data_IF_609295994892
#
_entry.id   IF_609295994892
#
_cell.length_a   1.000
_cell.length_b   1.000
_cell.length_c   1.000
_cell.angle_alpha   90.00
_cell.angle_beta   90.00
_cell.angle_gamma   90.00
#
_symmetry.space_group_name_H-M   'P 1'
#
loop_
_entity.id
_entity.type
_entity.pdbx_description
1 polymer ?
#
# COMPACT_ATOMS: atom_id res chain seq x y z
N UNK A 1 -23.76 11.86 -18.10
CA UNK A 1 -22.81 10.88 -19.05
C UNK A 1 -23.40 9.59 -18.75
N UNK A 2 -23.53 8.91 -20.04
CA UNK A 2 -23.72 7.85 -20.46
C UNK A 2 -22.55 6.39 -20.15
N UNK A 3 -23.30 5.20 -20.62
CA UNK A 3 -22.39 4.21 -20.09
C UNK A 3 -21.60 3.91 -19.13
N UNK A 4 -21.58 2.41 -18.72
CA UNK A 4 -22.15 1.70 -18.87
C UNK A 4 -21.40 -0.20 -18.31
N UNK A 5 -22.29 -0.91 -17.82
CA UNK A 5 -21.88 -2.45 -17.28
C UNK A 5 -22.63 -3.45 -17.62
N UNK A 6 -22.75 -4.68 -17.96
CA UNK A 6 -21.82 -5.55 -17.55
C UNK A 6 -21.23 -5.97 -18.85
N UNK A 7 -20.07 -7.08 -18.68
CA UNK A 7 -19.32 -8.10 -19.38
C UNK A 7 -18.82 -8.56 -18.73
N UNK A 8 -19.03 -10.03 -18.09
CA UNK A 8 -19.43 -10.87 -18.55
C UNK A 8 -18.04 -11.93 -19.22
N UNK A 9 -17.64 -12.91 -18.76
CA UNK A 9 -16.84 -14.26 -19.20
C UNK A 9 -15.58 -14.15 -19.02
N UNK A 10 -14.53 -15.57 -18.69
CA UNK A 10 -15.05 -16.51 -17.94
C UNK A 10 -14.00 -17.49 -16.83
N UNK A 11 -14.92 -18.37 -16.67
CA UNK A 11 -14.43 -19.30 -15.02
C UNK A 11 -12.75 -19.94 -16.18
N UNK A 12 -11.57 -19.96 -15.44
CA UNK A 12 -11.06 -21.28 -16.25
C UNK A 12 -11.02 -22.61 -15.40
N UNK A 13 -11.76 -23.40 -16.18
CA UNK A 13 -11.72 -24.97 -15.61
C UNK A 13 -10.39 -25.81 -15.32
N UNK A 14 -9.75 -25.50 -14.32
CA UNK A 14 -8.18 -26.27 -14.21
C UNK A 14 -8.94 -27.49 -14.07
N UNK A 15 -8.97 -28.47 -15.68
CA UNK A 15 -8.87 -29.53 -15.16
C UNK A 15 -8.06 -30.48 -14.65
N UNK A 16 -8.61 -31.13 -13.68
CA UNK A 16 -7.50 -31.82 -13.38
C UNK A 16 -7.47 -32.88 -13.68
N UNK A 17 -6.19 -33.72 -14.39
CA UNK A 17 -6.11 -34.66 -15.41
C UNK A 17 -6.00 -36.05 -14.17
N UNK A 18 -6.89 -36.95 -14.27
CA UNK A 18 -7.06 -38.17 -13.47
C UNK A 18 -5.73 -38.74 -14.75
N UNK A 19 -4.95 -39.26 -14.21
CA UNK A 19 -3.65 -40.42 -14.72
C UNK A 19 -2.92 -41.02 -13.69
N UNK A 20 -3.81 -42.60 -13.59
CA UNK A 20 -3.87 -43.67 -12.64
C UNK A 20 -2.61 -43.87 -13.32
N UNK A 21 -1.58 -44.34 -13.05
CA UNK A 21 -0.53 -45.74 -13.64
C UNK A 21 0.62 -46.00 -12.07
N UNK A 22 -0.19 -46.18 -11.04
CA UNK A 22 0.14 -47.50 -9.89
C UNK A 22 0.77 -48.39 -10.79
N UNK A 23 1.59 -48.62 -11.81
CA UNK A 23 1.87 -49.82 -12.26
C UNK A 23 2.28 -50.97 -10.87
N UNK A 24 1.18 -51.90 -11.00
CA UNK A 24 1.52 -52.80 -9.55
C UNK A 24 2.70 -53.86 -10.29
N UNK A 25 3.77 -53.66 -9.10
CA UNK A 25 4.74 -54.77 -9.68
C UNK A 25 4.14 -56.39 -9.44
N UNK A 26 4.20 -56.90 -10.13
CA UNK A 26 3.89 -58.04 -9.74
C UNK A 26 5.02 -58.57 -9.05
N UNK A 27 4.52 -59.20 -7.87
CA UNK A 27 4.98 -59.61 -6.83
C UNK A 27 5.68 -60.61 -7.05
N UNK A 28 7.21 -60.93 -6.97
CA UNK A 28 7.68 -62.62 -8.15
C UNK A 28 6.99 -63.60 -7.23
N UNK A 29 6.65 -64.04 -8.17
CA UNK A 29 5.65 -65.89 -7.62
C UNK A 29 6.73 -65.98 -6.91
N UNK A 30 6.20 -65.97 -5.03
CA UNK A 30 6.68 -67.17 -3.82
C UNK A 30 7.02 -68.49 -5.07
N UNK A 31 8.32 -68.38 -5.12
CA UNK A 31 8.53 -69.73 -5.51
C UNK A 31 8.27 -70.53 -4.04
N UNK A 32 7.22 -71.31 -3.91
CA UNK A 32 7.55 -72.48 -2.95
C UNK A 32 8.86 -73.22 -3.17
N UNK A 33 9.91 -73.04 -2.21
CA UNK A 33 10.65 -74.04 -1.88
C UNK A 33 10.22 -75.28 -1.51
N UNK A 34 10.04 -76.17 -2.51
CA UNK A 34 8.84 -77.50 -2.54
C UNK A 34 10.08 -77.91 -1.17
N UNK A 35 9.01 -78.87 -0.01
CA UNK A 35 9.38 -79.02 1.02
C UNK A 35 10.16 -80.70 0.63
N UNK A 36 10.37 -81.22 -0.66
CA UNK A 36 11.37 -81.40 -1.36
C UNK A 36 12.83 -81.25 -1.58
N UNK A 37 13.07 -79.56 -1.55
CA UNK A 37 14.02 -79.21 -2.12
C UNK A 37 15.14 -79.10 -1.12
N UNK A 38 14.74 -79.30 0.11
CA UNK A 38 15.59 -79.92 1.33
C UNK A 38 15.63 -81.35 1.37
N UNK A 39 14.93 -82.01 1.07
CA UNK A 39 15.32 -84.12 0.64
C UNK A 39 16.30 -83.86 0.16
N UNK A 40 16.52 -83.21 -0.87
CA UNK A 40 17.94 -83.23 -1.91
C UNK A 40 18.97 -83.14 -1.31
N UNK A 41 19.22 -82.70 0.41
CA UNK A 41 20.38 -82.85 1.06
C UNK A 41 20.67 -84.30 1.97
N UNK A 42 19.59 -84.38 2.19
CA UNK A 42 19.32 -86.23 2.21
C UNK A 42 20.14 -87.14 1.93
N UNK A 43 20.31 -88.30 2.94
CA UNK A 43 20.91 -90.00 2.16
C UNK A 43 19.39 -89.97 1.55
N UNK A 44 18.94 -90.50 0.39
CA UNK A 44 18.41 -91.33 0.04
C UNK A 44 18.04 -92.53 0.58
N UNK A 45 19.12 -93.47 1.05
CA UNK A 45 18.62 -94.74 1.53
C UNK A 45 19.15 -94.32 3.25
N UNK A 46 18.34 -95.55 3.95
CA UNK A 46 18.19 -95.20 5.50
C UNK A 46 19.18 -96.58 6.02
N UNK A 47 19.79 -97.19 5.03
CA UNK A 47 20.60 -98.13 5.84
C UNK A 47 21.65 -98.44 4.69
N UNK A 48 23.06 -99.09 4.81
CA UNK A 48 23.96 -99.23 3.94
C UNK A 48 24.16 -100.74 3.43
N UNK A 49 23.36 -100.52 1.74
CA UNK A 49 23.10 -101.42 0.92
C UNK A 49 24.56 -102.36 0.74
N UNK A 50 25.53 -101.69 1.36
CA UNK A 50 27.04 -102.80 0.94
C UNK A 50 27.62 -103.63 2.02
N UNK A 51 27.88 -104.74 2.31
CA UNK A 51 28.64 -105.41 2.91
C UNK A 51 30.07 -104.69 3.47
N UNK A 52 30.75 -104.09 2.87
CA UNK A 52 31.86 -103.21 3.16
C UNK A 52 30.89 -102.40 4.13
N UNK A 53 30.14 -101.28 3.61
CA UNK A 53 29.56 -100.65 4.66
C UNK A 53 28.93 -100.93 6.00
N UNK A 54 28.45 -101.97 6.29
CA UNK A 54 27.90 -103.01 7.09
C UNK A 54 29.04 -103.15 7.90
N UNK A 55 29.91 -103.94 7.35
CA UNK A 55 31.59 -104.04 7.87
C UNK A 55 32.16 -102.85 8.85
N UNK A 56 32.36 -101.97 7.95
CA UNK A 56 33.02 -100.53 8.45
C UNK A 56 31.62 -99.43 9.43
N UNK A 57 30.53 -99.87 9.63
CA UNK A 57 29.67 -99.73 10.65
C UNK A 57 30.05 -100.53 12.20
N UNK A 58 30.09 -101.74 11.97
CA UNK A 58 30.47 -102.70 12.99
C UNK A 58 31.34 -102.43 13.49
N UNK A 59 32.42 -101.83 13.02
CA UNK A 59 33.64 -101.48 13.67
C UNK A 59 33.44 -100.46 14.75
N UNK A 60 33.12 -99.51 14.03
CA UNK A 60 32.76 -98.00 14.54
C UNK A 60 32.12 -98.45 15.67
N UNK A 61 30.87 -99.55 15.44
CA UNK A 61 30.03 -99.77 16.63
C UNK A 61 30.35 -100.40 17.95
N UNK A 62 31.66 -101.08 17.23
CA UNK A 62 32.34 -102.23 18.35
C UNK A 62 33.41 -101.22 19.13
N UNK A 63 33.98 -100.17 18.45
CA UNK A 63 35.01 -99.02 19.08
C UNK A 63 34.21 -98.26 19.67
N UNK A 64 32.98 -97.88 19.68
CA UNK A 64 32.64 -96.94 20.36
C UNK A 64 32.09 -97.73 21.51
N UNK A 65 31.83 -98.91 21.70
CA UNK A 65 31.44 -99.92 22.73
C UNK A 65 32.54 -99.72 23.76
N UNK A 66 33.95 -100.16 23.03
CA UNK A 66 34.84 -100.46 24.03
C UNK A 66 35.79 -99.25 24.47
N UNK A 67 35.44 -98.06 23.68
CA UNK A 67 35.86 -97.03 24.07
C UNK A 67 34.86 -95.64 25.47
N UNK A 68 33.68 -96.26 25.00
CA UNK A 68 32.85 -96.11 26.65
C UNK A 68 33.15 -96.81 27.53
N UNK A 69 33.44 -98.36 27.68
CA UNK A 69 33.87 -98.66 28.51
C UNK A 69 35.61 -98.42 29.03
N UNK A 70 36.62 -97.95 28.20
CA UNK A 70 37.11 -97.74 28.52
C UNK A 70 37.53 -96.40 29.43
N UNK A 71 36.27 -95.62 28.77
CA UNK A 71 36.16 -93.69 29.66
C UNK A 71 35.41 -94.20 31.09
N UNK A 72 34.87 -95.50 31.66
CA UNK A 72 34.63 -95.96 32.88
C UNK A 72 35.50 -96.25 33.37
N UNK A 73 36.87 -96.83 33.20
CA UNK A 73 37.63 -97.28 34.27
C UNK A 73 38.42 -96.20 35.29
N UNK A 74 38.78 -95.21 34.79
CA UNK A 74 38.97 -94.29 36.42
C UNK A 74 37.86 -94.14 36.81
N UNK A 75 36.71 -93.85 36.48
CA UNK A 75 35.24 -93.43 37.88
C UNK A 75 35.16 -94.91 38.48
N UNK A 76 35.87 -96.05 38.25
CA UNK A 76 35.23 -97.36 38.84
C UNK A 76 36.34 -98.11 39.79
N UNK A 77 37.93 -96.86 38.88
CA UNK A 77 38.73 -96.91 40.07
C UNK A 77 39.14 -95.69 41.41
N UNK A 78 38.13 -94.49 41.10
CA UNK A 78 38.17 -93.85 41.99
C UNK A 78 37.34 -93.78 42.89
N UNK A 79 36.63 -95.03 42.95
CA UNK A 79 35.17 -95.71 44.08
C UNK A 79 35.19 -97.16 44.16
N UNK A 80 36.07 -97.32 43.74
CA UNK A 80 36.68 -99.29 43.96
C UNK A 80 35.95 -99.67 44.85
N UNK A 81 35.60 -99.10 46.15
CA UNK A 81 35.07 -99.71 47.58
C UNK A 81 33.47 -99.59 47.36
N UNK A 82 32.93 -99.16 46.62
CA UNK A 82 31.69 -98.75 46.21
C UNK A 82 31.12 -100.21 45.25
N UNK A 83 32.35 -100.73 44.51
CA UNK A 83 32.24 -101.55 43.19
C UNK A 83 32.88 -103.18 43.55
N UNK A 84 33.28 -102.73 44.19
CA UNK A 84 34.62 -104.53 44.90
C UNK A 84 33.69 -105.62 44.94
N UNK A 85 32.28 -105.43 45.37
CA UNK A 85 31.22 -106.53 46.07
C UNK A 85 30.94 -107.23 44.53
N UNK A 86 30.98 -106.29 43.56
CA UNK A 86 30.13 -106.34 42.48
C UNK A 86 30.73 -106.83 40.95
N UNK A 87 32.52 -106.19 41.17
CA UNK A 87 33.08 -106.48 40.59
C UNK A 87 33.59 -107.91 40.60
N UNK A 88 34.19 -108.28 41.76
CA UNK A 88 34.39 -109.68 42.08
C UNK A 88 36.57 -109.67 42.94
N UNK A 89 36.29 -110.41 43.32
CA UNK A 89 38.12 -110.22 43.84
C UNK A 89 39.18 -110.50 42.35
N UNK A 90 38.87 -110.95 41.24
CA UNK A 90 39.70 -111.24 40.35
C UNK A 90 39.88 -109.64 39.44
N UNK A 91 38.12 -109.08 39.10
CA UNK A 91 38.53 -107.68 38.62
C UNK A 91 39.23 -106.63 39.40
N UNK A 92 38.73 -106.70 40.32
CA UNK A 92 39.13 -105.71 41.69
C UNK A 92 40.70 -105.30 41.81
N UNK A 93 41.41 -107.03 41.72
CA UNK A 93 42.20 -107.25 41.93
C UNK A 93 43.32 -106.26 40.53
N UNK A 94 42.52 -106.87 39.24
CA UNK A 94 42.99 -106.46 38.09
C UNK A 94 43.12 -104.75 38.06
N UNK A 95 42.02 -104.24 38.54
CA UNK A 95 42.10 -102.85 38.64
C UNK A 95 42.61 -102.03 40.28
N UNK A 96 43.29 -102.59 40.71
CA UNK A 96 44.09 -102.27 41.85
C UNK A 96 45.64 -102.27 41.15
N UNK A 97 45.97 -103.36 40.40
CA UNK A 97 47.42 -103.44 39.75
C UNK A 97 47.41 -102.37 38.68
N UNK A 98 45.99 -101.50 38.21
CA UNK A 98 46.14 -100.64 36.92
C UNK A 98 46.59 -99.43 37.87
N UNK A 99 45.77 -99.24 38.87
CA UNK A 99 46.12 -97.83 39.59
C UNK A 99 47.35 -97.74 40.05
N UNK A 100 48.26 -98.78 40.43
CA UNK A 100 49.40 -98.69 41.00
C UNK A 100 50.36 -98.65 39.94
N UNK A 101 50.07 -99.82 38.58
CA UNK A 101 51.41 -98.72 37.43
C UNK A 101 50.57 -97.44 36.87
N UNK A 102 49.29 -96.96 37.07
CA UNK A 102 48.83 -95.27 36.91
C UNK A 102 50.08 -95.01 37.41
N UNK A 103 49.66 -94.90 38.84
CA UNK A 103 50.48 -94.23 39.56
C UNK A 103 52.30 -94.10 39.53
N UNK A 104 52.84 -95.29 39.70
CA UNK A 104 54.27 -95.19 39.04
C UNK A 104 54.65 -94.95 37.27
N UNK A 105 53.65 -94.47 36.95
CA UNK A 105 53.74 -93.98 35.33
C UNK A 105 53.75 -92.25 35.89
N UNK A 106 52.71 -91.70 36.35
CA UNK A 106 52.28 -90.67 36.57
C UNK A 106 53.27 -89.69 37.32
N UNK A 107 54.40 -90.80 38.62
CA UNK A 107 55.09 -90.48 39.76
C UNK A 107 56.58 -90.32 38.53
N UNK A 108 56.66 -90.94 37.74
CA UNK A 108 58.14 -90.68 36.64
C UNK A 108 57.72 -90.22 35.92
N UNK A 109 56.31 -89.62 35.18
CA UNK A 109 56.15 -88.39 34.35
C UNK A 109 56.09 -87.18 34.90
N UNK A 110 55.86 -87.53 36.05
CA UNK A 110 56.24 -85.69 37.22
C UNK A 110 57.55 -85.27 37.63
N UNK A 111 58.42 -86.81 37.91
CA UNK A 111 59.43 -86.70 38.20
C UNK A 111 60.68 -86.33 36.92
N UNK A 112 60.19 -86.13 35.83
CA UNK A 112 60.63 -85.95 34.38
C UNK A 112 61.02 -84.65 33.96
N UNK A 113 60.37 -83.63 34.87
CA UNK A 113 59.87 -82.45 34.84
C UNK A 113 61.56 -81.65 35.36
N UNK A 114 62.23 -81.95 35.81
CA UNK A 114 63.82 -81.39 35.73
C UNK A 114 64.80 -82.29 35.49
N UNK A 115 65.55 -81.63 35.41
CA UNK A 115 66.60 -82.19 34.84
C UNK A 115 67.31 -82.94 33.30
N UNK A 116 67.32 -82.24 32.45
CA UNK A 116 67.18 -82.71 30.61
C UNK A 116 68.16 -83.50 30.46
N UNK A 117 68.89 -84.74 31.27
CA UNK A 117 69.82 -85.61 30.89
C UNK A 117 69.98 -86.54 31.89
N UNK A 118 69.00 -87.58 31.88
CA UNK A 118 69.09 -88.99 31.78
C UNK A 118 68.30 -89.87 31.07
N UNK A 119 69.44 -90.75 29.55
CA UNK A 119 69.69 -92.41 29.53
C UNK A 119 68.04 -92.61 28.81
N UNK A 120 68.51 -93.61 27.83
CA UNK A 120 67.66 -94.49 26.90
C UNK A 120 66.65 -95.59 28.03
N UNK A 121 67.36 -95.54 29.20
CA UNK A 121 67.23 -96.45 30.87
C UNK A 121 65.78 -96.38 30.99
N UNK A 122 65.33 -94.51 30.98
CA UNK A 122 64.56 -94.27 31.39
C UNK A 122 62.73 -94.45 30.07
N UNK A 123 63.56 -93.94 28.94
CA UNK A 123 62.85 -94.64 28.04
C UNK A 123 62.24 -95.88 27.79
N UNK A 124 63.24 -96.79 27.60
CA UNK A 124 62.90 -98.27 27.91
C UNK A 124 62.15 -98.64 29.58
N UNK A 125 62.07 -97.71 30.60
CA UNK A 125 61.49 -98.42 31.24
C UNK A 125 59.95 -97.77 31.14
N UNK A 126 59.50 -96.17 30.91
CA UNK A 126 57.87 -95.58 30.62
C UNK A 126 58.14 -96.84 29.55
N UNK A 127 58.75 -97.18 27.84
CA UNK A 127 57.89 -98.17 27.42
C UNK A 127 57.75 -99.55 27.68
N UNK A 128 58.17 -99.62 28.54
CA UNK A 128 57.93 -101.24 29.61
C UNK A 128 56.78 -101.12 30.35
N UNK A 129 56.73 -99.88 30.94
CA UNK A 129 55.38 -99.43 32.09
C UNK A 129 54.19 -99.16 31.28
N UNK A 130 54.48 -98.49 30.16
CA UNK A 130 53.64 -98.44 29.29
C UNK A 130 53.10 -99.92 28.12
N UNK A 131 53.85 -100.60 27.89
CA UNK A 131 53.27 -102.32 27.56
C UNK A 131 52.58 -102.94 28.74
N UNK A 132 52.82 -102.66 30.00
CA UNK A 132 52.54 -103.16 31.26
C UNK A 132 50.88 -102.85 31.37
N UNK A 133 51.10 -101.13 31.34
CA UNK A 133 49.89 -100.71 31.76
C UNK A 133 48.72 -100.64 30.11
N UNK A 134 49.09 -101.07 28.90
CA UNK A 134 48.05 -101.45 28.21
C UNK A 134 47.89 -102.56 27.90
N UNK A 135 48.79 -103.83 28.37
CA UNK A 135 48.43 -105.03 29.16
C UNK A 135 47.26 -104.96 30.08
N UNK A 136 47.68 -104.31 31.36
CA UNK A 136 46.67 -104.66 32.28
C UNK A 136 45.04 -103.89 31.85
N UNK A 137 45.20 -102.60 31.28
CA UNK A 137 43.68 -102.14 30.71
C UNK A 137 43.20 -103.32 29.82
N UNK A 138 44.09 -103.66 28.50
CA UNK A 138 43.59 -105.12 27.91
C UNK A 138 43.10 -106.15 28.66
N UNK A 139 43.86 -106.70 29.86
CA UNK A 139 42.67 -107.61 30.47
C UNK A 139 41.82 -107.25 31.26
N UNK A 140 41.90 -106.07 31.82
CA UNK A 140 40.59 -105.33 32.82
C UNK A 140 39.21 -105.51 31.51
N UNK A 141 39.48 -104.96 30.33
CA UNK A 141 38.41 -104.69 29.26
C UNK A 141 37.88 -106.02 28.44
N UNK A 142 39.01 -106.92 28.91
CA UNK A 142 38.17 -107.66 28.64
C UNK A 142 37.68 -109.07 29.75
N UNK A 143 37.62 -108.74 31.31
CA UNK A 143 37.04 -109.08 32.17
C UNK A 143 35.87 -108.18 31.87
N UNK A 144 35.72 -107.18 31.56
CA UNK A 144 34.20 -105.75 31.68
C UNK A 144 33.60 -106.94 30.44
N UNK A 145 34.48 -106.76 29.28
CA UNK A 145 33.40 -107.49 27.98
C UNK A 145 32.82 -108.92 28.27
N UNK A 146 33.58 -109.68 29.16
CA UNK A 146 33.15 -111.18 29.47
C UNK A 146 32.03 -110.89 30.16
N UNK A 147 31.95 -109.73 30.95
CA UNK A 147 30.66 -109.76 31.79
C UNK A 147 29.28 -108.94 31.35
N UNK A 148 28.53 -109.24 30.52
CA UNK A 148 27.83 -108.04 29.65
C UNK A 148 26.82 -106.62 30.38
N UNK A 149 26.56 -107.30 32.00
CA UNK A 149 25.78 -106.51 32.29
C UNK A 149 26.67 -105.38 33.32
N UNK A 150 27.68 -106.15 33.90
CA UNK A 150 28.75 -104.85 34.59
C UNK A 150 28.77 -103.39 33.74
N UNK A 151 29.02 -103.38 32.23
CA UNK A 151 28.61 -102.08 31.40
C UNK A 151 27.47 -100.80 31.85
N UNK A 152 26.57 -101.99 32.06
CA UNK A 152 25.36 -101.20 32.17
C UNK A 152 25.32 -100.59 34.04
N UNK A 153 25.80 -101.68 34.88
CA UNK A 153 25.77 -101.53 36.26
C UNK A 153 26.98 -100.44 36.74
N UNK A 154 27.85 -100.18 35.99
CA UNK A 154 28.85 -99.19 36.84
C UNK A 154 28.52 -97.78 35.66
N UNK A 155 27.65 -97.66 35.15
CA UNK A 155 27.62 -96.14 34.19
C UNK A 155 26.71 -95.49 35.98
N UNK A 156 27.96 -94.21 35.57
CA UNK A 156 27.30 -93.07 36.40
C UNK A 156 26.09 -92.84 35.92
N UNK A 157 25.28 -93.09 37.10
CA UNK A 157 23.78 -92.81 37.29
C UNK A 157 23.71 -90.58 37.52
N UNK A 158 24.30 -90.29 37.76
CA UNK A 158 24.51 -88.53 37.61
C UNK A 158 25.98 -88.18 36.63
N UNK A 159 25.36 -87.57 35.79
CA UNK A 159 26.46 -86.78 35.24
C UNK A 159 27.61 -85.63 36.08
N UNK A 160 29.04 -86.05 36.19
CA UNK A 160 29.71 -85.02 37.05
C UNK A 160 30.56 -84.73 36.34
N UNK A 161 30.85 -83.79 35.51
CA UNK A 161 31.46 -83.09 34.49
C UNK A 161 31.83 -84.07 33.04
N UNK A 162 31.97 -83.25 31.86
CA UNK A 162 32.46 -84.04 30.72
C UNK A 162 33.74 -84.12 30.98
N UNK A 163 34.13 -85.70 31.52
CA UNK A 163 35.59 -86.04 31.15
C UNK A 163 36.09 -86.03 29.78
N UNK A 164 37.64 -85.81 30.13
CA UNK A 164 38.37 -85.64 28.31
C UNK A 164 37.92 -86.95 27.88
N UNK A 165 37.35 -88.58 28.07
CA UNK A 165 37.23 -89.23 27.54
C UNK A 165 35.54 -89.07 26.96
N UNK A 166 34.74 -88.30 27.92
CA UNK A 166 33.54 -88.68 27.58
C UNK A 166 32.98 -87.74 26.66
N UNK A 167 33.78 -86.61 26.16
CA UNK A 167 34.27 -85.58 25.25
C UNK A 167 34.45 -86.61 23.79
N UNK A 168 35.27 -87.43 24.32
CA UNK A 168 36.30 -87.80 22.90
C UNK A 168 35.01 -88.93 22.74
N UNK A 169 34.32 -89.93 23.71
CA UNK A 169 33.32 -90.95 23.15
C UNK A 169 31.43 -90.01 22.34
N UNK A 170 31.79 -88.75 23.11
CA UNK A 170 30.98 -88.04 22.27
C UNK A 170 31.23 -87.50 20.93
N UNK A 171 32.24 -87.51 20.40
CA UNK A 171 32.88 -86.90 18.97
C UNK A 171 33.24 -88.02 18.47
N UNK A 172 33.39 -89.20 19.02
CA UNK A 172 33.64 -90.53 18.46
C UNK A 172 31.87 -91.03 17.52
N UNK A 173 30.98 -90.91 18.81
CA UNK A 173 29.78 -90.93 18.02
C UNK A 173 28.93 -89.60 16.79
N UNK A 174 29.47 -88.61 17.14
CA UNK A 174 29.18 -87.67 16.04
C UNK A 174 29.83 -88.15 14.68
N UNK A 175 31.58 -88.58 14.76
CA UNK A 175 32.13 -88.96 13.21
C UNK A 175 31.44 -90.23 13.27
N UNK A 176 31.30 -91.38 13.93
CA UNK A 176 30.33 -92.57 13.53
C UNK A 176 28.79 -92.02 13.00
N UNK A 177 28.32 -91.25 13.22
CA UNK A 177 26.75 -90.54 12.28
C UNK A 177 27.58 -90.04 11.25
N UNK A 178 28.27 -89.03 11.11
CA UNK A 178 29.08 -88.60 9.64
C UNK A 178 29.47 -89.60 8.68
N UNK A 179 29.91 -90.66 9.71
CA UNK A 179 30.79 -92.03 8.69
C UNK A 179 29.48 -92.78 7.78
N UNK A 180 28.43 -92.69 8.80
CA UNK A 180 26.90 -93.39 8.52
C UNK A 180 26.30 -92.88 7.07
N UNK A 181 25.92 -91.53 7.38
CA UNK A 181 25.88 -90.61 6.47
C UNK A 181 26.24 -90.21 5.38
N UNK A 182 27.97 -90.41 4.74
CA UNK A 182 28.46 -90.73 3.84
C UNK A 182 28.67 -92.31 3.19
N UNK A 183 28.67 -93.12 3.68
CA UNK A 183 28.14 -94.89 3.18
C UNK A 183 26.82 -94.90 2.64
N UNK A 184 25.96 -94.06 3.23
CA UNK A 184 24.27 -93.74 2.71
C UNK A 184 24.43 -92.84 1.21
N UNK A 185 25.49 -92.04 1.18
CA UNK A 185 25.26 -91.42 0.26
C UNK A 185 26.45 -92.03 -0.86
N UNK A 186 25.13 -91.80 -2.11
CA UNK A 186 25.73 -91.89 -3.48
C UNK A 186 26.80 -90.98 -4.20
N UNK A 187 28.06 -91.41 -4.40
CA UNK A 187 29.03 -89.96 -5.55
C UNK A 187 27.73 -89.73 -6.61
N UNK A 188 26.95 -89.92 -7.32
CA UNK A 188 25.79 -88.99 -8.06
C UNK A 188 24.24 -88.51 -7.03
N UNK A 189 24.78 -88.49 -5.83
CA UNK A 189 23.62 -87.80 -4.54
C UNK A 189 24.38 -86.87 -4.26
N UNK A 190 25.95 -87.02 -4.33
CA UNK A 190 26.65 -85.75 -3.64
C UNK A 190 26.95 -85.16 -4.50
N UNK A 191 27.12 -85.31 -5.98
CA UNK A 191 27.38 -84.21 -6.83
C UNK A 191 25.76 -83.51 -7.34
N UNK A 192 25.11 -83.89 -7.28
CA UNK A 192 23.42 -83.71 -7.00
C UNK A 192 23.48 -82.62 -5.81
N UNK A 193 24.04 -82.79 -4.51
CA UNK A 193 23.74 -81.63 -3.70
C UNK A 193 24.92 -80.44 -4.05
N UNK A 194 26.19 -81.19 -4.29
CA UNK A 194 27.64 -80.05 -4.51
C UNK A 194 27.03 -78.97 -5.73
N UNK A 195 25.69 -79.03 -6.53
CA UNK A 195 24.86 -78.59 -8.07
C UNK A 195 24.24 -77.41 -7.27
N UNK A 196 23.39 -78.12 -6.38
CA UNK A 196 22.35 -77.68 -6.08
C UNK A 196 22.66 -76.50 -5.20
N UNK A 197 23.46 -76.79 -4.20
CA UNK A 197 24.20 -75.65 -3.40
C UNK A 197 24.30 -74.57 -4.11
N UNK A 198 25.36 -75.06 -5.48
CA UNK A 198 25.75 -74.03 -5.82
C UNK A 198 24.62 -73.30 -6.60
N UNK A 199 23.63 -73.86 -7.25
CA UNK A 199 22.76 -73.07 -7.71
C UNK A 199 22.29 -72.31 -7.12
N UNK A 200 21.91 -72.38 -5.84
CA UNK A 200 21.34 -71.74 -4.98
C UNK A 200 21.87 -70.40 -4.50
N UNK A 201 23.29 -70.84 -4.18
CA UNK A 201 24.22 -69.71 -4.03
C UNK A 201 24.18 -68.74 -5.19
N UNK A 202 24.21 -69.49 -6.31
CA UNK A 202 24.35 -68.44 -7.57
C UNK A 202 22.82 -67.56 -7.58
N UNK A 203 21.73 -67.66 -7.32
CA UNK A 203 20.62 -67.63 -6.83
C UNK A 203 20.51 -66.23 -6.07
N UNK A 204 20.91 -66.40 -5.13
CA UNK A 204 21.38 -65.82 -3.57
C UNK A 204 22.42 -64.57 -4.12
N UNK A 205 23.33 -64.52 -4.98
CA UNK A 205 23.85 -63.65 -5.45
C UNK A 205 23.66 -62.45 -6.23
N UNK A 206 22.67 -63.53 -7.21
CA UNK A 206 22.27 -62.53 -8.15
C UNK A 206 20.60 -61.73 -7.20
N UNK A 207 20.09 -62.02 -6.53
CA UNK A 207 18.85 -61.45 -5.97
C UNK A 207 19.55 -60.46 -4.35
N UNK A 208 20.74 -60.77 -4.08
CA UNK A 208 22.13 -59.38 -3.09
C UNK A 208 22.10 -58.62 -4.66
N UNK A 209 23.12 -59.03 -5.10
CA UNK A 209 23.39 -57.80 -6.51
C UNK A 209 21.85 -56.73 -6.83
N UNK A 210 20.94 -57.84 -6.88
CA UNK A 210 19.31 -56.93 -7.07
C UNK A 210 18.63 -56.15 -6.24
N UNK A 211 19.03 -56.49 -4.94
CA UNK A 211 18.51 -55.97 -3.69
C UNK A 211 19.75 -54.56 -3.75
N UNK A 212 21.09 -54.65 -3.28
CA UNK A 212 21.95 -53.71 -3.48
C UNK A 212 21.55 -52.67 -4.60
N UNK A 213 21.26 -53.20 -5.95
CA UNK A 213 21.17 -51.89 -6.56
C UNK A 213 19.83 -51.16 -6.60
N UNK A 214 18.73 -52.21 -6.06
CA UNK A 214 17.23 -51.22 -6.02
C UNK A 214 17.19 -50.33 -4.74
N UNK A 215 18.13 -50.55 -3.64
CA UNK A 215 18.51 -49.80 -2.43
C UNK A 215 19.19 -48.50 -2.98
N UNK A 216 20.42 -48.80 -3.92
CA UNK A 216 20.67 -47.80 -4.46
C UNK A 216 20.00 -47.17 -4.95
N UNK A 217 18.99 -47.57 -5.95
CA UNK A 217 18.31 -46.48 -6.84
C UNK A 217 17.13 -45.73 -5.85
N UNK A 218 16.75 -46.74 -4.75
CA UNK A 218 16.15 -45.95 -3.81
C UNK A 218 17.23 -44.92 -2.51
N UNK A 219 18.27 -44.96 -2.81
CA UNK A 219 18.72 -44.15 -1.96
C UNK A 219 18.92 -42.79 -2.42
N UNK A 220 19.20 -42.38 -4.28
CA UNK A 220 19.55 -42.10 -5.24
C UNK A 220 17.94 -40.97 -5.02
N UNK A 221 17.35 -41.52 -5.10
CA UNK A 221 15.86 -40.98 -5.45
C UNK A 221 15.63 -40.03 -3.98
N UNK A 222 15.75 -40.85 -2.83
CA UNK A 222 15.67 -40.29 -1.59
C UNK A 222 16.32 -38.59 -1.79
N UNK A 223 17.70 -39.10 -2.20
CA UNK A 223 18.60 -37.75 -2.10
C UNK A 223 18.03 -36.70 -2.96
N UNK A 224 17.68 -37.19 -4.47
CA UNK A 224 17.38 -36.36 -5.37
C UNK A 224 16.11 -35.55 -4.56
N UNK A 225 15.08 -35.83 -4.16
CA UNK A 225 13.84 -35.59 -3.54
C UNK A 225 14.35 -34.39 -2.24
N UNK A 226 15.28 -35.09 -1.32
CA UNK A 226 15.35 -34.07 -0.06
C UNK A 226 16.40 -32.96 -0.68
N UNK A 227 17.05 -32.97 -1.68
CA UNK A 227 17.78 -32.10 -2.56
C UNK A 227 16.93 -30.85 -3.19
N UNK A 228 16.00 -31.19 -3.74
CA UNK A 228 14.67 -30.96 -4.15
C UNK A 228 13.83 -29.77 -3.16
N UNK A 229 13.69 -30.33 -2.15
CA UNK A 229 12.85 -29.98 -0.58
C UNK A 229 13.99 -28.69 -0.49
N UNK A 230 15.05 -29.14 0.08
CA UNK A 230 15.76 -28.27 0.53
C UNK A 230 15.94 -26.71 -0.46
N UNK A 231 15.88 -27.32 -1.90
CA UNK A 231 16.20 -25.87 -3.11
C UNK A 231 14.58 -24.85 -2.73
N UNK A 232 13.37 -25.70 -2.65
CA UNK A 232 12.50 -25.52 -2.76
C UNK A 232 11.97 -24.09 -1.26
N UNK A 233 12.43 -24.91 0.33
CA UNK A 233 12.28 -24.28 1.43
C UNK A 233 13.46 -23.00 1.09
N UNK A 234 14.76 -23.20 0.71
CA UNK A 234 15.51 -21.71 0.60
C UNK A 234 14.36 -20.83 -0.79
N UNK A 235 13.88 -21.08 -1.29
CA UNK A 235 13.04 -20.31 -2.75
C UNK A 235 11.95 -19.77 -1.30
N UNK A 236 11.40 -20.86 -0.35
CA UNK A 236 9.97 -19.76 0.59
C UNK A 236 10.80 -19.21 1.55
N UNK A 237 11.87 -19.67 1.88
CA UNK A 237 12.80 -18.55 2.86
C UNK A 237 13.42 -16.85 2.21
N UNK A 238 13.70 -16.88 0.98
CA UNK A 238 13.35 -15.88 0.38
C UNK A 238 12.70 -14.95 -0.20
N UNK A 239 11.72 -16.00 -0.31
CA UNK A 239 10.48 -15.21 -0.33
C UNK A 239 9.37 -14.78 0.98
N UNK A 240 9.38 -15.43 2.04
CA UNK A 240 9.17 -14.47 2.85
C UNK A 240 9.88 -13.48 3.64
N UNK A 241 11.16 -13.36 3.47
CA UNK A 241 12.32 -12.19 3.57
C UNK A 241 11.61 -11.18 3.26
N UNK A 242 11.45 -11.57 1.54
CA UNK A 242 11.08 -10.31 0.44
C UNK A 242 9.63 -9.88 0.95
N UNK A 243 8.70 -10.81 1.43
CA UNK A 243 7.71 -10.09 1.71
C UNK A 243 7.46 -9.28 2.46
N UNK A 244 8.17 -10.31 3.95
CA UNK A 244 8.51 -8.86 5.12
C UNK A 244 9.34 -7.72 4.56
N UNK A 245 9.92 -7.25 4.05
CA UNK A 245 10.66 -6.58 3.30
C UNK A 245 9.91 -5.98 2.40
N UNK A 246 9.10 -6.02 1.78
CA UNK A 246 8.03 -5.54 0.90
C UNK A 246 6.96 -4.39 1.89
N UNK A 247 6.57 -5.26 2.79
CA UNK A 247 5.27 -4.77 4.18
C UNK A 247 6.16 -3.78 4.89
N UNK A 248 7.68 -4.05 5.60
CA UNK A 248 8.14 -2.55 5.86
C UNK A 248 8.25 -1.63 5.09
N UNK A 249 8.80 -2.16 3.71
CA UNK A 249 8.91 -0.43 2.89
C UNK A 249 7.95 -0.16 2.63
N UNK A 250 6.27 -0.68 1.72
CA UNK A 250 5.07 -0.19 2.10
C UNK A 250 4.83 0.72 3.35
N UNK A 251 4.64 0.51 4.32
CA UNK A 251 4.54 1.11 5.94
C UNK A 251 5.32 2.35 5.93
N UNK A 252 6.79 2.49 5.56
CA UNK A 252 7.23 3.50 5.59
C UNK A 252 6.85 4.50 4.74
N UNK A 253 6.51 4.02 2.77
CA UNK A 253 6.04 4.63 1.97
C UNK A 253 5.02 5.38 2.29
N UNK A 254 4.12 4.47 3.10
CA UNK A 254 2.53 4.73 3.37
C UNK A 254 2.82 5.97 4.62
N UNK A 255 3.49 5.81 5.56
CA UNK A 255 3.71 6.75 6.17
C UNK A 255 4.57 8.26 6.09
N UNK A 256 5.17 7.89 5.02
CA UNK A 256 6.12 9.21 4.27
C UNK A 256 4.79 9.94 2.89
N UNK A 257 4.00 9.62 2.44
CA UNK A 257 2.93 9.86 2.15
C UNK A 257 1.83 10.54 2.89
N UNK A 258 1.79 10.54 3.92
CA UNK A 258 0.78 10.59 4.94
C UNK A 258 1.67 11.78 5.68
N UNK A 259 2.77 11.99 6.14
CA UNK A 259 3.04 12.66 6.73
C UNK A 259 3.38 14.17 5.39
N UNK A 260 3.89 13.93 4.38
CA UNK A 260 4.14 14.81 3.49
C UNK A 260 2.90 15.41 3.50
N UNK A 261 1.21 14.43 2.31
CA UNK A 261 -0.02 15.20 2.97
C UNK A 261 -0.57 16.04 3.86
N UNK A 262 -0.24 15.70 5.07
CA UNK A 262 -0.72 16.16 6.33
C UNK A 262 0.47 17.77 6.48
N UNK A 263 1.51 17.86 5.58
CA UNK A 263 2.24 18.78 5.77
C UNK A 263 1.79 20.19 4.91
N UNK A 264 1.51 19.47 3.36
CA UNK A 264 1.47 20.06 2.47
C UNK A 264 -0.45 20.27 2.84
N UNK A 265 -1.46 20.18 3.54
CA UNK A 265 -2.84 20.55 3.81
C UNK A 265 -2.61 21.70 4.52
N UNK A 266 -1.68 21.54 5.97
CA UNK A 266 -1.05 22.90 6.39
C UNK A 266 -1.25 23.90 6.13
N UNK A 267 0.20 23.81 4.43
CA UNK A 267 0.63 25.02 4.42
C UNK A 267 -0.19 25.57 3.39
N UNK A 268 -1.74 24.73 2.72
CA UNK A 268 -1.90 25.62 2.01
C UNK A 268 -3.00 25.93 2.87
N UNK A 269 -3.71 25.60 3.79
CA UNK A 269 -4.56 26.08 4.85
C UNK A 269 -4.13 27.61 5.39
N UNK A 270 -2.64 27.11 5.41
CA UNK A 270 -2.60 28.63 6.34
C UNK A 270 -2.20 30.00 4.84
N UNK A 271 -1.56 29.12 3.84
CA UNK A 271 -2.01 29.79 2.57
C UNK A 271 -2.76 30.60 1.94
N UNK A 272 -4.47 29.75 2.08
CA UNK A 272 -5.47 30.36 2.11
C UNK A 272 -6.09 31.39 3.10
N UNK A 273 -5.66 30.73 4.10
CA UNK A 273 -6.15 32.06 5.90
C UNK A 273 -4.94 33.13 5.43
N UNK A 274 -4.13 33.12 5.05
CA UNK A 274 -3.70 34.36 4.82
C UNK A 274 -4.03 35.50 3.39
N UNK A 275 -4.36 34.46 2.50
CA UNK A 275 -5.17 35.14 0.96
C UNK A 275 -6.69 35.80 2.05
N UNK A 276 -7.47 34.62 2.54
CA UNK A 276 -8.90 35.26 3.22
C UNK A 276 -8.52 36.50 3.93
N UNK A 277 -7.51 36.74 4.69
CA UNK A 277 -7.03 37.94 5.86
C UNK A 277 -6.78 39.09 5.02
N UNK A 278 -5.94 39.17 3.53
CA UNK A 278 -5.61 40.32 2.66
C UNK A 278 -6.88 40.40 1.92
N UNK A 279 -7.65 40.15 1.43
CA UNK A 279 -9.58 40.01 1.02
C UNK A 279 -9.87 40.79 2.03
N UNK A 280 -9.99 40.26 2.76
CA UNK A 280 -10.96 40.58 3.68
C UNK A 280 -10.52 42.48 4.62
N UNK A 281 -8.94 42.76 4.45
CA UNK A 281 -8.61 43.88 4.70
C UNK A 281 -8.81 44.85 3.65
N UNK A 282 -8.70 44.33 2.33
CA UNK A 282 -9.11 45.28 0.95
C UNK A 282 -10.49 45.70 1.02
N UNK A 283 -11.82 44.80 1.72
CA UNK A 283 -12.90 45.03 1.74
C UNK A 283 -13.16 46.09 2.53
N UNK A 284 -12.44 46.03 3.74
CA UNK A 284 -12.59 47.01 4.64
C UNK A 284 -12.09 48.42 4.35
N UNK A 285 -10.98 48.32 3.68
CA UNK A 285 -9.90 49.49 3.09
C UNK A 285 -11.31 50.31 2.10
N UNK A 286 -11.50 49.17 1.23
CA UNK A 286 -12.67 50.00 0.50
C UNK A 286 -13.96 50.08 0.98
N UNK A 287 -14.44 49.92 1.56
CA UNK A 287 -15.80 50.22 2.41
C UNK A 287 -15.57 51.35 3.31
N UNK A 288 -14.02 51.87 3.90
CA UNK A 288 -13.43 53.35 4.20
C UNK A 288 -13.36 54.47 3.40
N UNK A 289 -12.93 53.92 2.15
CA UNK A 289 -12.76 54.45 1.03
C UNK A 289 -14.16 54.95 0.48
N UNK A 290 -15.33 54.17 0.38
CA UNK A 290 -16.45 54.24 -0.02
C UNK A 290 -17.35 55.44 0.79
N UNK A 291 -17.57 54.96 2.07
CA UNK A 291 -17.96 55.78 3.13
C UNK A 291 -17.85 57.75 3.13
N UNK A 292 -16.05 57.93 2.95
CA UNK A 292 -15.51 58.75 2.93
C UNK A 292 -15.93 59.67 2.19
N UNK A 293 -15.81 58.94 0.30
CA UNK A 293 -16.34 59.10 -0.83
C UNK A 293 -17.63 60.03 -0.71
N UNK A 294 -18.52 59.32 -0.11
CA UNK A 294 -19.82 59.48 0.02
C UNK A 294 -20.33 60.63 0.63
N UNK A 295 -19.78 60.54 2.12
CA UNK A 295 -19.30 61.75 2.72
C UNK A 295 -18.65 63.68 2.11
N UNK A 296 -18.04 63.15 1.72
CA UNK A 296 -17.36 64.03 0.79
C UNK A 296 -18.42 64.71 -0.37
N UNK A 297 -18.52 63.65 -0.89
CA UNK A 297 -20.35 64.24 -2.06
C UNK A 297 -21.02 64.73 -1.40
N UNK A 298 -21.95 63.85 -0.26
CA UNK A 298 -22.71 64.95 0.17
C UNK A 298 -22.66 66.30 0.76
N UNK A 299 -21.45 66.39 1.46
CA UNK A 299 -21.34 67.85 1.34
C UNK A 299 -20.76 68.85 0.79
N UNK A 300 -20.47 68.33 -0.50
CA UNK A 300 -20.36 69.51 -1.81
C UNK A 300 -21.63 69.04 -2.32
N UNK A 301 -22.46 68.24 -2.40
CA UNK A 301 -23.98 68.33 -2.76
C UNK A 301 -24.85 69.71 -2.50
N UNK A 302 -24.45 69.26 -0.62
CA UNK A 302 -25.54 70.51 0.58
C UNK A 302 -24.46 71.57 -0.42
N UNK A 303 -23.71 72.04 -0.08
CA UNK A 303 -22.91 73.12 -0.57
C UNK A 303 -23.16 74.24 -1.70
N UNK A 304 -23.55 73.29 -3.23
CA UNK A 304 -24.08 73.54 -4.03
C UNK A 304 -25.50 73.80 -3.86
N UNK A 305 -26.66 73.31 -3.03
CA UNK A 305 -27.90 73.36 -2.27
C UNK A 305 -27.78 74.87 -2.50
N UNK A 306 -27.34 74.83 -1.35
CA UNK A 306 -26.51 76.23 -0.10
C UNK A 306 -26.53 77.47 -1.62
N UNK A 307 -25.61 77.11 -2.04
CA UNK A 307 -25.59 78.50 -3.56
C UNK A 307 -26.19 78.18 -4.21
N UNK A 308 -26.85 77.49 -5.31
CA UNK A 308 -28.45 77.94 -5.53
C UNK A 308 -29.43 78.64 -4.85
N UNK A 309 -29.69 77.97 -3.89
CA UNK A 309 -31.16 79.06 -3.15
C UNK A 309 -30.78 80.43 -2.73
N UNK A 310 -29.39 80.54 -2.44
CA UNK A 310 -28.92 82.07 -2.31
C UNK A 310 -28.73 82.40 -3.83
N UNK A 311 -28.53 81.92 -4.97
CA UNK A 311 -28.82 82.81 -6.25
C UNK A 311 -30.20 83.13 -6.35
N UNK A 312 -31.33 81.74 -6.08
CA UNK A 312 -32.82 82.04 -6.51
C UNK A 312 -33.40 82.83 -5.48
N UNK A 313 -33.11 83.31 -4.54
CA UNK A 313 -33.18 84.41 -3.48
C UNK A 313 -32.50 86.04 -3.86
N UNK A 314 -31.64 86.09 -4.84
CA UNK A 314 -30.69 87.02 -5.07
C UNK A 314 -31.63 87.45 -6.63
N UNK A 315 -31.97 86.38 -7.48
CA UNK A 315 -33.24 86.85 -9.02
C UNK A 315 -34.54 86.99 -8.52
N UNK A 316 -34.78 86.68 -7.03
CA UNK A 316 -36.35 86.80 -6.92
C UNK A 316 -36.21 88.43 -6.20
N UNK A 317 -34.87 88.91 -5.41
CA UNK A 317 -34.82 90.01 -4.92
C UNK A 317 -34.93 90.93 -6.31
N UNK A 318 -34.21 90.93 -7.71
CA UNK A 318 -34.40 91.33 -8.78
C UNK A 318 -35.35 91.50 -9.51
N UNK A 319 -35.82 90.32 -9.45
CA UNK A 319 -37.55 90.45 -10.05
C UNK A 319 -38.70 91.25 -9.08
N UNK A 320 -38.66 91.32 -8.02
CA UNK A 320 -39.46 92.13 -7.25
C UNK A 320 -38.95 93.45 -7.05
N UNK A 321 -37.53 94.03 -7.10
CA UNK A 321 -37.23 95.17 -7.43
C UNK A 321 -37.68 95.89 -8.48
N UNK A 322 -37.41 95.22 -10.29
CA UNK A 322 -38.08 95.57 -11.18
C UNK A 322 -39.50 95.68 -11.02
N UNK A 323 -40.51 94.77 -10.83
CA UNK A 323 -41.74 94.77 -10.52
C UNK A 323 -42.44 96.15 -9.90
N UNK A 324 -41.56 96.18 -8.57
CA UNK A 324 -41.85 97.91 -7.91
C UNK A 324 -41.42 98.64 -8.42
N UNK A 325 -40.21 98.96 -9.61
CA UNK A 325 -39.97 100.23 -10.12
C UNK A 325 -40.69 100.33 -11.17
N UNK A 326 -41.04 99.18 -11.75
CA UNK A 326 -42.14 99.42 -12.96
C UNK A 326 -43.11 99.93 -12.79
N UNK A 327 -44.15 99.62 -11.47
CA UNK A 327 -45.10 99.81 -10.96
C UNK A 327 -45.49 101.30 -10.65
N UNK A 328 -44.14 101.75 -9.93
CA UNK A 328 -44.03 103.45 -9.65
C UNK A 328 -43.71 104.24 -11.05
N UNK A 329 -43.07 103.64 -12.30
CA UNK A 329 -43.20 104.60 -13.17
C UNK A 329 -44.50 103.84 -14.00
N UNK A 330 -45.01 103.28 -13.91
CA UNK A 330 -46.41 102.71 -14.71
C UNK A 330 -47.45 104.04 -13.63
N UNK A 331 -47.30 103.64 -12.82
CA UNK A 331 -48.11 105.28 -11.61
C UNK A 331 -47.64 106.40 -12.28
N UNK A 332 -46.62 107.22 -12.07
CA UNK A 332 -46.17 108.28 -12.39
C UNK A 332 -46.64 108.43 -14.33
N UNK A 333 -46.31 107.63 -14.75
CA UNK A 333 -46.78 107.68 -16.08
C UNK A 333 -48.47 107.98 -16.00
N UNK A 334 -49.72 107.23 -15.69
CA UNK A 334 -50.53 107.52 -15.29
C UNK A 334 -51.01 108.65 -15.06
N UNK A 335 -50.25 109.07 -13.63
CA UNK A 335 -50.61 110.75 -12.92
C UNK A 335 -49.85 111.69 -14.21
N UNK A 336 -49.11 111.51 -15.14
CA UNK A 336 -48.74 112.36 -16.29
C UNK A 336 -49.88 112.21 -17.41
N UNK A 337 -50.15 111.38 -17.57
CA UNK A 337 -51.28 111.12 -18.61
C UNK A 337 -52.50 111.40 -18.20
N UNK A 338 -53.28 111.54 -17.28
CA UNK A 338 -54.27 112.30 -16.33
C UNK A 338 -54.30 113.33 -16.33
N UNK A 339 -53.20 114.20 -15.74
CA UNK A 339 -53.13 115.82 -16.06
C UNK A 339 -53.20 116.36 -17.64
N UNK A 340 -52.23 115.49 -18.31
CA UNK A 340 -51.93 116.06 -19.99
C UNK A 340 -53.50 115.95 -20.43
N UNK A 341 -54.58 114.76 -20.01
CA UNK A 341 -55.80 114.87 -20.55
C UNK A 341 -56.80 116.05 -19.39
N UNK A 342 -56.43 116.41 -18.55
CA UNK A 342 -57.03 117.93 -18.08
C UNK A 342 -56.55 119.00 -18.62
N UNK A 343 -55.25 119.33 -18.97
CA UNK A 343 -54.41 120.16 -19.58
C UNK A 343 -55.25 120.56 -20.83
N UNK A 344 -55.16 119.41 -21.56
CA UNK A 344 -55.53 119.49 -23.12
C UNK A 344 -56.82 119.86 -23.09
N UNK A 345 -57.98 118.95 -22.14
CA UNK A 345 -59.53 119.76 -22.05
C UNK A 345 -59.74 121.38 -21.34
N UNK A 346 -58.50 121.33 -20.59
CA UNK A 346 -58.77 123.08 -20.30
C UNK A 346 -58.23 124.04 -21.46
N UNK A 347 -57.27 123.49 -22.35
CA UNK A 347 -56.69 123.96 -23.50
C UNK A 347 -57.35 124.16 -24.67
N UNK A 348 -58.51 122.97 -24.44
CA UNK A 348 -59.87 123.34 -25.69
C UNK A 348 -60.86 124.04 -25.30
N UNK A 349 -60.88 124.11 -23.59
CA UNK A 349 -61.95 125.23 -23.62
C UNK A 349 -60.77 126.65 -23.48
N UNK A 350 -60.17 126.91 -23.42
CA UNK A 350 -59.53 128.13 -23.76
C UNK A 350 -59.54 128.55 -24.84
N UNK A 351 -59.44 127.67 -26.32
CA UNK A 351 -59.50 127.96 -27.48
C UNK A 351 -60.50 128.20 -27.58
N UNK A 352 -61.91 127.36 -27.74
CA UNK A 352 -63.28 127.84 -28.00
C UNK A 352 -63.23 129.55 -27.16
N UNK A 353 -63.69 129.37 -26.19
CA UNK A 353 -63.11 130.99 -25.20
C UNK A 353 -62.54 131.64 -26.64
N UNK A 354 -61.17 131.71 -26.78
CA UNK A 354 -60.22 132.94 -27.36
C UNK A 354 -61.29 132.99 -28.63
N UNK A 355 -61.49 132.04 -29.49
CA UNK A 355 -62.37 131.69 -30.92
C UNK A 355 -64.00 132.98 -30.58
N UNK A 356 -64.13 132.76 -29.50
CA UNK A 356 -65.70 133.87 -29.32
C UNK A 356 -65.03 135.07 -29.01
N UNK A 357 -64.00 135.60 -28.03
CA UNK A 357 -63.34 136.95 -27.60
C UNK A 357 -63.00 137.71 -28.77
N UNK A 358 -62.11 136.56 -29.45
CA UNK A 358 -61.33 137.31 -30.48
C UNK A 358 -62.13 138.23 -31.67
N UNK A 359 -63.36 137.87 -32.08
CA UNK A 359 -63.71 138.33 -33.06
C UNK A 359 -64.44 139.85 -32.45
N UNK A 360 -65.18 139.81 -30.81
CA UNK A 360 -65.65 140.81 -30.04
C UNK A 360 -64.55 141.71 -30.01
N UNK A 361 -63.22 141.19 -29.73
CA UNK A 361 -62.10 142.30 -29.69
C UNK A 361 -61.72 142.83 -31.19
N UNK A 362 -61.72 142.28 -32.00
CA UNK A 362 -61.32 142.77 -33.00
C UNK A 362 -62.65 143.59 -33.83
N UNK A 363 -63.65 143.97 -33.36
CA UNK A 363 -65.41 144.51 -33.26
C UNK A 363 -64.66 146.16 -32.28
N UNK A 364 -64.45 145.89 -31.03
CA UNK A 364 -64.35 146.62 -30.54
C UNK A 364 -62.85 147.77 -30.46
N UNK A 365 -61.93 147.26 -31.38
CA UNK A 365 -60.50 147.89 -32.07
C UNK A 365 -61.03 148.64 -33.09
N UNK A 366 -61.79 147.64 -34.05
CA UNK A 366 -62.34 148.39 -35.49
C UNK A 366 -63.30 150.06 -34.74
N UNK A 367 -64.21 149.24 -33.64
CA UNK A 367 -65.26 150.96 -33.04
C UNK A 367 -64.40 152.04 -32.74
N UNK A 368 -63.34 151.54 -31.55
CA UNK A 368 -62.41 152.31 -31.44
C UNK A 368 -61.63 153.08 -32.53
N UNK A 369 -60.94 152.87 -33.43
CA UNK A 369 -60.52 152.91 -34.56
C UNK A 369 -61.81 154.17 -35.51
N UNK A 370 -62.65 153.81 -35.64
CA UNK A 370 -63.59 154.83 -36.80
C UNK A 370 -64.09 155.65 -35.92
N UNK A 371 -64.37 155.56 -34.18
CA UNK A 371 -64.32 156.48 -33.67
C UNK A 371 -63.39 157.31 -33.58
N UNK A 372 -62.24 157.35 -33.41
CA UNK A 372 -61.04 158.27 -33.80
C UNK A 372 -60.47 158.63 -35.22
N UNK A 373 -61.56 158.20 -36.28
CA UNK A 373 -61.47 158.40 -37.72
C UNK A 373 -62.70 159.98 -37.65
N UNK A 374 -63.34 159.57 -36.99
CA UNK A 374 -64.37 160.39 -37.05
C UNK A 374 -64.39 161.31 -35.67
N UNK A 375 -63.49 161.29 -35.16
CA UNK A 375 -62.85 162.94 -34.14
C UNK A 375 -62.02 163.33 -34.65
N UNK A 376 -61.23 162.74 -35.73
CA UNK A 376 -60.27 163.70 -36.27
C UNK A 376 -60.71 164.22 -37.55
N UNK A 377 -61.91 163.27 -38.16
CA UNK A 377 -62.96 164.43 -39.41
C UNK A 377 -63.85 165.44 -38.93
N UNK A 378 -64.40 165.07 -37.46
CA UNK A 378 -64.26 166.67 -36.62
C UNK A 378 -63.85 167.42 -36.39
N UNK A 379 -62.65 167.08 -36.36
CA UNK A 379 -61.73 168.07 -35.74
C UNK A 379 -61.13 168.99 -36.77
N UNK A 380 -60.65 168.17 -38.07
CA UNK A 380 -60.71 168.90 -39.89
C UNK A 380 -61.72 169.64 -40.29
N UNK A 381 -63.05 169.26 -39.96
CA UNK A 381 -64.15 169.92 -40.07
C UNK A 381 -64.42 171.28 -39.54
N UNK A 382 -63.90 171.11 -37.90
CA UNK A 382 -63.95 172.44 -37.11
C UNK A 382 -62.64 173.58 -37.32
N UNK A 383 -61.48 173.13 -37.95
CA UNK A 383 -60.51 173.10 -38.84
C UNK A 383 -60.78 174.06 -40.02
N UNK A 384 -61.70 173.69 -40.99
CA UNK A 384 -62.25 173.97 -42.06
C UNK A 384 -63.25 175.26 -41.93
N UNK A 385 -63.83 175.38 -40.85
CA UNK A 385 -65.03 176.30 -39.79
C UNK A 385 -64.34 177.17 -39.39
N UNK A 386 -63.56 176.75 -38.69
CA UNK A 386 -62.69 177.89 -38.07
C UNK A 386 -61.63 179.09 -38.90
N UNK A 387 -61.30 178.11 -40.18
CA UNK A 387 -60.77 178.58 -41.30
C UNK A 387 -61.53 179.83 -41.79
N UNK A 388 -62.73 179.12 -42.32
CA UNK A 388 -63.82 179.94 -42.71
C UNK A 388 -64.41 181.02 -41.88
N UNK A 389 -64.16 181.07 -40.98
CA UNK A 389 -64.89 182.62 -40.18
C UNK A 389 -63.79 183.31 -39.58
N UNK A 390 -62.27 182.80 -39.54
CA UNK A 390 -61.35 183.74 -39.50
C UNK A 390 -61.31 184.59 -41.34
N UNK A 391 -61.43 183.81 -41.97
CA UNK A 391 -61.78 184.66 -43.16
C UNK A 391 -62.73 185.88 -43.55
N UNK A 392 -64.27 185.53 -43.12
CA UNK A 392 -65.25 186.01 -42.93
C UNK A 392 -64.65 187.24 -41.94
N UNK A 393 -64.27 186.93 -40.77
CA UNK A 393 -64.02 187.96 -40.04
C UNK A 393 -62.81 189.20 -40.39
N UNK A 394 -61.77 188.79 -41.12
CA UNK A 394 -60.82 189.31 -41.91
C UNK A 394 -61.25 190.05 -43.19
N UNK A 395 -62.43 189.48 -43.72
CA UNK A 395 -63.44 190.66 -44.47
C UNK A 395 -63.71 191.58 -44.02
N UNK A 396 -64.35 191.41 -42.45
CA UNK A 396 -65.05 192.38 -42.04
C UNK A 396 -64.53 192.97 -41.44
N UNK A 397 -63.31 193.03 -41.12
CA UNK A 397 -62.49 193.89 -40.34
C UNK A 397 -61.50 194.85 -41.23
N UNK A 398 -61.12 194.42 -42.87
CA UNK A 398 -61.14 195.12 -43.93
C UNK A 398 -62.01 195.92 -44.28
N UNK A 399 -63.50 195.76 -44.55
CA UNK A 399 -64.58 196.84 -44.51
C UNK A 399 -64.60 197.36 -43.46
N UNK A 400 -64.88 197.78 -42.59
CA UNK A 400 -64.61 198.21 -41.26
C UNK A 400 -63.50 199.41 -41.15
N UNK A 401 -62.27 199.19 -41.99
CA UNK A 401 -60.82 199.66 -41.85
C UNK A 401 -60.97 200.70 -43.42
N UNK A 402 -61.55 200.51 -44.42
CA UNK A 402 -61.90 200.80 -45.78
C UNK A 402 -62.95 201.95 -45.61
N UNK A 403 -63.84 202.27 -44.41
CA UNK A 403 -64.95 203.29 -44.43
C UNK A 403 -64.70 204.41 -44.24
N UNK A 404 -63.44 204.14 -43.19
CA UNK A 404 -62.50 205.51 -42.44
C UNK A 404 -61.85 206.47 -43.32
N UNK A 405 -61.35 206.28 -44.11
CA UNK A 405 -60.33 207.23 -45.14
C UNK A 405 -60.15 208.09 -46.06
N UNK A 406 -60.39 208.93 -46.90
CA UNK A 406 -60.18 209.38 -48.22
C UNK A 406 -59.61 210.61 -47.71
N UNK A 407 -58.73 211.85 -48.78
CA UNK A 407 -59.03 211.55 -50.23
C UNK A 407 -57.40 211.71 -50.82
N UNK A 408 -57.38 211.98 -52.62
CA UNK A 408 -56.91 212.48 -52.96
C UNK A 408 -55.86 211.98 -53.99
N UNK A 409 -55.67 211.40 -55.38
CA UNK A 409 -55.36 212.08 -56.93
C UNK A 409 -53.73 211.86 -56.92
N UNK A 410 -53.36 211.20 -57.71
CA UNK A 410 -53.54 211.31 -59.59
C UNK A 410 -52.48 210.14 -60.41
N UNK A 411 -53.03 210.01 -61.20
CA UNK A 411 -52.27 208.89 -62.66
C UNK A 411 -52.03 207.37 -61.99
N UNK A 412 -52.03 206.50 -62.89
CA UNK A 412 -51.29 206.23 -64.51
C UNK A 412 -50.79 205.24 -64.47
N UNK A 413 -50.77 204.20 -65.63
CA UNK A 413 -51.50 203.90 -67.14
C UNK A 413 -51.46 202.91 -67.75
N UNK A 414 -51.98 201.41 -67.13
CA UNK A 414 -51.90 200.17 -68.32
C UNK A 414 -51.37 198.87 -68.08
N UNK A 415 -51.81 197.78 -68.23
CA UNK A 415 -52.04 196.81 -68.50
C UNK A 415 -51.25 195.75 -68.60
N UNK A 416 -51.55 193.80 -68.56
CA UNK A 416 -52.53 193.36 -68.80
C UNK A 416 -52.20 191.86 -68.68
N UNK A 417 -52.74 190.66 -68.41
CA UNK A 417 -52.50 189.44 -68.21
C UNK A 417 -52.39 188.60 -67.29
N UNK A 418 -53.15 187.64 -67.29
CA UNK A 418 -52.85 186.47 -65.94
C UNK A 418 -52.22 185.37 -66.54
N UNK A 419 -51.30 184.57 -65.41
CA UNK A 419 -50.68 183.11 -65.54
C UNK A 419 -51.52 182.74 -64.47
#
# INVERSE_FOLDING_TARGET
MATGDPDVFPSQDVKQSTKPLVKGMASPRKAKITFDAMKMLDPCQLKPDSMEAERIMNVLDETAAKLEMSSLIPHVIDSLDRFADMLGPEITRNLLELQELSMEMECLLASSGEETMRTEKQRGHLCFLEQRLKCSIRNVLRLFLANPSLPQALRPKVGVGDSPAEVFVRAFGVFRNFMLERLLTSPVEEEGKIQFVADISLHIKKHTEAITALQAKLAAAIQSRDDEISKKDNVIKDLKTRIQDLAKDSKISFQKIKEEGENQQKVELQASQNRCAGLQQDIEQLQEQLTALVAEHRVSELALRKRKCRLEMEIWNWVQKYDTDMAEKQAEYEEIDAAYAEEKAQLSLLTEKHALLLPEYTQIEEERKMLQEKEEEALRELNTKNRAAARIQALWKGYLVRRLYRPKKKKGKGKKGKK
#
